data_IF_947408165482
#
_entry.id   IF_947408165482
#
_cell.length_a   1.000
_cell.length_b   1.000
_cell.length_c   1.000
_cell.angle_alpha   90.00
_cell.angle_beta   90.00
_cell.angle_gamma   90.00
#
_symmetry.space_group_name_H-M   'P 1'
#
loop_
_entity.id
_entity.type
_entity.pdbx_description
1 polymer ?
#
# COMPACT_ATOMS: atom_id res chain seq x y z
N UNK A 1 -60.29 -19.27 27.41
CA UNK A 1 -60.98 -20.56 28.49
C UNK A 1 -60.88 -21.70 27.31
N UNK A 2 -59.39 -22.40 27.97
CA UNK A 2 -59.26 -23.72 28.35
C UNK A 2 -58.75 -24.47 26.96
N UNK A 3 -57.58 -24.89 26.50
CA UNK A 3 -56.10 -25.77 27.12
C UNK A 3 -56.70 -27.16 26.07
N UNK A 4 -56.36 -27.56 25.14
CA UNK A 4 -55.12 -29.36 24.92
C UNK A 4 -54.70 -29.16 23.80
N UNK A 5 -53.11 -29.38 23.48
CA UNK A 5 -52.12 -30.28 23.99
C UNK A 5 -52.50 -31.49 22.90
N UNK A 6 -51.14 -32.00 21.84
CA UNK A 6 -50.91 -32.98 22.01
C UNK A 6 -49.96 -33.10 21.88
N UNK A 7 -48.51 -33.83 22.56
CA UNK A 7 -46.89 -33.79 22.28
C UNK A 7 -46.42 -34.88 21.97
N UNK A 8 -46.12 -35.43 21.12
CA UNK A 8 -44.36 -36.15 20.73
C UNK A 8 -44.90 -38.15 20.62
N UNK A 9 -44.22 -38.80 19.61
CA UNK A 9 -42.56 -38.17 19.71
C UNK A 9 -42.65 -38.94 18.50
N UNK A 10 -41.18 -38.97 18.43
CA UNK A 10 -39.74 -39.62 17.91
C UNK A 10 -39.92 -40.72 16.34
N UNK A 11 -39.31 -40.31 15.46
CA UNK A 11 -38.41 -41.81 14.95
C UNK A 11 -36.82 -40.58 14.22
N UNK A 12 -36.10 -40.71 14.88
CA UNK A 12 -34.84 -40.56 14.10
C UNK A 12 -34.45 -42.08 13.52
N UNK A 13 -33.47 -41.51 12.49
CA UNK A 13 -33.25 -42.71 11.10
C UNK A 13 -32.26 -42.14 10.47
N UNK A 14 -30.94 -41.45 10.72
CA UNK A 14 -29.83 -41.92 10.18
C UNK A 14 -29.02 -43.34 10.49
N UNK A 15 -28.50 -43.60 9.60
CA UNK A 15 -27.56 -43.14 8.42
C UNK A 15 -27.45 -44.03 7.20
N UNK A 16 -26.90 -43.77 6.28
CA UNK A 16 -25.53 -44.23 5.42
C UNK A 16 -25.15 -43.64 4.25
N UNK A 17 -24.03 -42.95 4.40
CA UNK A 17 -23.14 -42.97 3.17
C UNK A 17 -22.88 -43.99 2.78
N UNK A 18 -22.95 -44.03 1.21
CA UNK A 18 -21.82 -44.38 0.39
C UNK A 18 -21.12 -43.72 -0.90
N UNK A 19 -19.81 -43.03 -0.77
CA UNK A 19 -19.02 -43.21 -1.84
C UNK A 19 -19.77 -43.11 -3.51
N UNK A 20 -19.53 -42.10 -4.27
CA UNK A 20 -19.78 -42.05 -5.76
C UNK A 20 -19.89 -40.33 -5.83
N UNK A 21 -18.95 -39.73 -5.57
CA UNK A 21 -18.02 -39.14 -6.44
C UNK A 21 -16.97 -37.99 -6.22
N UNK A 22 -15.94 -39.05 -6.05
CA UNK A 22 -14.50 -38.56 -5.42
C UNK A 22 -13.42 -39.07 -6.69
N UNK A 23 -14.01 -38.97 -7.93
CA UNK A 23 -13.25 -39.43 -9.03
C UNK A 23 -13.48 -37.83 -10.39
N UNK A 24 -13.09 -36.79 -9.63
CA UNK A 24 -13.06 -35.58 -10.87
C UNK A 24 -11.78 -34.59 -10.45
N UNK A 25 -11.20 -35.03 -9.46
CA UNK A 25 -9.86 -34.20 -8.87
C UNK A 25 -8.31 -34.86 -9.21
N UNK A 26 -8.17 -35.51 -10.22
CA UNK A 26 -6.61 -36.19 -10.87
C UNK A 26 -6.43 -36.00 -11.86
N UNK A 27 -6.33 -34.96 -12.31
CA UNK A 27 -6.08 -35.06 -14.01
C UNK A 27 -5.77 -33.08 -14.21
N UNK A 28 -5.00 -32.88 -13.20
CA UNK A 28 -4.33 -31.36 -12.92
C UNK A 28 -3.08 -31.57 -12.86
N UNK A 29 -2.33 -32.43 -12.57
CA UNK A 29 -1.13 -32.44 -12.50
C UNK A 29 0.24 -32.79 -12.99
N UNK A 30 0.18 -32.44 -14.38
CA UNK A 30 1.22 -32.64 -15.39
C UNK A 30 1.81 -31.80 -16.43
N UNK A 31 2.29 -30.60 -15.50
CA UNK A 31 3.11 -29.59 -16.16
C UNK A 31 3.88 -28.83 -15.51
N UNK A 32 4.87 -29.71 -14.73
CA UNK A 32 6.32 -29.09 -13.88
C UNK A 32 7.20 -30.29 -14.15
N UNK A 33 7.55 -29.72 -15.65
CA UNK A 33 9.42 -29.81 -15.99
C UNK A 33 9.91 -28.70 -16.37
N UNK A 34 10.54 -27.57 -15.86
CA UNK A 34 11.60 -27.08 -16.42
C UNK A 34 12.43 -26.55 -15.43
N UNK A 35 13.08 -27.27 -14.81
CA UNK A 35 14.14 -26.68 -14.10
C UNK A 35 15.51 -27.00 -15.20
N UNK A 36 15.56 -25.34 -15.20
CA UNK A 36 16.79 -24.59 -15.59
C UNK A 36 17.57 -23.91 -14.44
N UNK A 37 18.31 -24.49 -14.04
CA UNK A 37 19.06 -24.26 -12.95
C UNK A 37 19.47 -22.45 -13.73
N UNK A 38 18.60 -21.63 -13.76
CA UNK A 38 19.27 -20.34 -13.64
C UNK A 38 19.85 -19.73 -12.23
N UNK A 39 21.05 -19.84 -12.40
CA UNK A 39 21.82 -18.64 -11.67
C UNK A 39 21.39 -17.75 -10.84
N UNK A 40 21.59 -17.68 -9.15
CA UNK A 40 20.73 -16.93 -8.51
C UNK A 40 22.02 -15.51 -8.70
N UNK A 41 21.61 -14.58 -9.45
CA UNK A 41 22.21 -13.76 -9.69
C UNK A 41 20.99 -12.99 -8.70
N UNK A 42 22.31 -12.00 -7.89
CA UNK A 42 21.22 -11.17 -7.35
C UNK A 42 21.24 -9.70 -8.09
N UNK A 43 19.83 -10.38 -8.45
CA UNK A 43 19.72 -8.89 -9.46
C UNK A 43 19.82 -7.45 -8.74
N UNK A 44 20.53 -6.71 -9.20
CA UNK A 44 21.23 -5.57 -8.62
C UNK A 44 19.85 -4.78 -8.30
N UNK A 45 19.19 -4.54 -7.70
CA UNK A 45 18.10 -3.76 -7.53
C UNK A 45 18.38 -2.16 -8.17
N UNK A 46 18.21 -2.35 -9.41
CA UNK A 46 18.55 -0.64 -9.63
C UNK A 46 17.48 0.27 -8.94
N UNK A 47 18.22 1.00 -8.21
CA UNK A 47 17.08 1.80 -7.71
C UNK A 47 17.09 3.38 -8.76
N UNK A 48 15.82 3.99 -9.74
CA UNK A 48 15.97 4.60 -10.01
C UNK A 48 16.42 6.29 -9.55
N UNK A 49 17.11 6.84 -10.29
CA UNK A 49 17.56 8.05 -9.97
C UNK A 49 16.39 9.28 -9.19
N UNK A 50 15.10 8.91 -9.61
CA UNK A 50 14.24 9.59 -8.99
C UNK A 50 13.84 8.91 -7.65
N UNK A 51 14.14 8.04 -7.07
CA UNK A 51 13.84 7.89 -5.46
C UNK A 51 14.60 8.83 -4.67
N UNK A 52 13.87 9.54 -4.04
CA UNK A 52 14.34 10.19 -3.35
C UNK A 52 15.21 9.25 -2.11
N UNK A 53 16.23 10.51 -1.29
CA UNK A 53 17.20 9.28 -0.37
C UNK A 53 16.71 9.31 0.90
N UNK A 54 16.08 9.88 1.78
CA UNK A 54 15.60 9.66 2.70
C UNK A 54 13.64 10.67 2.94
N UNK A 55 12.76 10.19 3.85
CA UNK A 55 11.32 10.65 4.09
C UNK A 55 11.68 12.00 4.14
N UNK A 56 12.44 12.92 4.52
CA UNK A 56 12.18 14.26 4.80
C UNK A 56 11.91 14.74 3.03
N UNK A 57 13.27 14.89 2.17
CA UNK A 57 13.30 14.97 0.91
C UNK A 57 12.07 14.43 0.29
N UNK A 58 11.83 12.69 0.63
CA UNK A 58 10.28 12.52 -0.28
C UNK A 58 9.08 13.21 0.21
N UNK A 59 8.83 13.93 0.89
CA UNK A 59 7.95 15.00 1.34
C UNK A 59 8.02 16.07 0.60
N UNK A 60 9.46 16.54 0.29
CA UNK A 60 9.61 17.71 -0.29
C UNK A 60 9.33 17.80 -1.79
N UNK A 61 9.94 16.29 -2.31
CA UNK A 61 9.81 16.19 -3.30
C UNK A 61 8.23 15.51 -3.97
N UNK A 62 7.56 15.12 -3.47
CA UNK A 62 6.01 14.75 -3.29
C UNK A 62 5.07 16.16 -3.97
N UNK A 63 5.21 17.20 -2.69
CA UNK A 63 4.50 18.59 -2.68
C UNK A 63 4.91 19.19 -4.19
N UNK A 64 6.55 18.95 -4.28
CA UNK A 64 7.20 20.01 -5.62
C UNK A 64 6.29 19.33 -6.40
N UNK A 65 6.58 18.29 -7.15
CA UNK A 65 6.00 17.09 -8.21
C UNK A 65 4.71 17.18 -8.57
N UNK A 66 3.98 17.30 -7.39
CA UNK A 66 2.53 17.22 -7.77
C UNK A 66 2.04 19.26 -8.00
N UNK A 67 2.50 20.18 -7.44
CA UNK A 67 2.70 21.43 -7.76
C UNK A 67 3.13 21.76 -9.48
N UNK A 68 4.27 21.13 -9.95
CA UNK A 68 4.97 21.06 -11.37
C UNK A 68 4.02 20.50 -12.02
N UNK A 69 3.49 19.19 -12.09
CA UNK A 69 2.91 18.41 -12.96
C UNK A 69 2.07 18.67 -13.93
N UNK A 70 1.54 19.80 -13.60
CA UNK A 70 0.54 20.69 -14.26
C UNK A 70 0.93 21.72 -14.86
N UNK A 71 2.13 22.17 -14.95
CA UNK A 71 2.88 23.38 -15.45
C UNK A 71 4.04 23.02 -16.30
N UNK A 72 4.34 21.77 -16.33
CA UNK A 72 5.16 21.36 -17.29
C UNK A 72 4.44 20.85 -18.44
N UNK A 73 5.14 20.90 -19.65
CA UNK A 73 4.97 20.74 -21.37
C UNK A 73 4.03 19.54 -21.14
N UNK A 74 3.08 19.48 -22.61
CA UNK A 74 2.15 18.06 -21.98
C UNK A 74 3.12 16.94 -22.85
N UNK A 75 4.12 16.99 -23.27
CA UNK A 75 5.38 15.63 -23.73
C UNK A 75 5.23 15.40 -22.42
N UNK A 76 6.10 15.96 -21.16
CA UNK A 76 6.58 16.18 -20.03
C UNK A 76 5.48 15.54 -18.75
N UNK A 77 4.22 15.58 -19.28
CA UNK A 77 3.19 15.73 -17.84
C UNK A 77 3.28 13.98 -17.35
N UNK A 78 2.92 12.74 -19.03
CA UNK A 78 3.48 11.80 -18.49
C UNK A 78 4.35 11.09 -17.80
N UNK A 79 5.51 11.75 -18.21
CA UNK A 79 6.50 10.77 -17.25
C UNK A 79 6.65 11.23 -15.82
N UNK A 80 6.29 13.16 -15.84
CA UNK A 80 6.17 13.33 -14.41
C UNK A 80 5.16 12.96 -13.78
N UNK A 81 4.05 12.57 -13.72
CA UNK A 81 2.80 11.58 -13.08
C UNK A 81 3.19 10.48 -12.99
N UNK A 82 4.33 9.35 -14.20
CA UNK A 82 4.58 8.21 -13.51
C UNK A 82 5.68 8.63 -12.49
N UNK A 83 6.44 9.70 -12.41
CA UNK A 83 7.68 9.70 -11.37
C UNK A 83 6.93 9.75 -9.38
N UNK A 84 5.71 10.68 -9.70
CA UNK A 84 5.43 11.08 -9.06
C UNK A 84 4.19 10.33 -8.13
N UNK A 85 3.72 8.96 -8.65
CA UNK A 85 3.06 7.22 -8.52
C UNK A 85 4.19 6.80 -7.94
N UNK A 86 5.61 6.65 -8.72
CA UNK A 86 6.42 5.88 -7.94
C UNK A 86 7.10 6.22 -6.39
N UNK A 87 7.25 7.53 -6.23
CA UNK A 87 7.37 8.14 -5.08
C UNK A 87 6.41 7.73 -4.10
N UNK A 88 5.29 7.95 -4.51
CA UNK A 88 4.46 7.30 -3.43
C UNK A 88 4.52 5.95 -2.73
N UNK A 89 4.47 4.94 -4.02
CA UNK A 89 4.90 3.74 -3.91
C UNK A 89 6.29 3.50 -2.85
N UNK A 90 7.22 4.24 -2.96
CA UNK A 90 7.94 3.96 -2.03
C UNK A 90 8.45 4.84 -0.44
N UNK A 91 7.00 5.82 -0.53
CA UNK A 91 7.08 6.17 1.26
C UNK A 91 6.79 5.25 1.80
N UNK A 92 6.33 4.22 1.98
CA UNK A 92 6.43 3.03 3.56
C UNK A 92 7.90 2.44 3.00
N UNK A 93 8.18 2.17 2.03
CA UNK A 93 9.50 1.70 2.47
C UNK A 93 10.74 3.05 3.14
N UNK A 94 10.39 3.79 2.60
CA UNK A 94 11.32 4.73 2.72
C UNK A 94 11.32 5.36 4.43
N UNK A 95 10.21 5.65 4.98
CA UNK A 95 9.61 5.24 6.23
C UNK A 95 10.15 4.19 6.70
N UNK A 96 10.09 3.01 6.34
CA UNK A 96 10.69 1.80 7.16
C UNK A 96 12.39 1.91 7.68
N UNK A 97 13.13 2.44 6.57
CA UNK A 97 14.12 3.30 6.23
C UNK A 97 14.68 4.11 7.41
N UNK A 98 13.89 4.92 8.73
CA UNK A 98 13.77 5.86 8.88
C UNK A 98 13.47 5.37 10.87
N UNK A 99 13.75 6.59 11.48
CA UNK A 99 14.03 6.30 12.44
C UNK A 99 12.29 6.61 13.44
N UNK A 100 11.08 6.54 12.55
CA UNK A 100 9.89 6.56 12.96
C UNK A 100 9.95 5.00 13.61
N UNK A 101 9.03 5.67 14.90
CA UNK A 101 8.28 4.33 15.73
C UNK A 101 7.20 3.68 15.18
N UNK A 102 6.44 2.57 15.39
CA UNK A 102 5.64 1.92 14.81
C UNK A 102 4.23 2.86 14.70
N UNK A 103 3.21 3.84 15.37
CA UNK A 103 2.49 4.25 14.76
C UNK A 103 2.86 5.26 14.08
N UNK A 104 4.14 5.91 13.75
CA UNK A 104 4.27 7.38 13.05
C UNK A 104 4.66 6.36 11.73
N UNK A 105 5.06 5.38 11.30
CA UNK A 105 5.26 4.54 10.29
C UNK A 105 3.31 4.31 10.06
N UNK A 106 3.16 3.56 10.65
CA UNK A 106 1.55 2.96 10.22
C UNK A 106 0.78 4.68 10.10
N UNK A 107 1.01 5.88 10.22
CA UNK A 107 0.40 7.09 9.78
C UNK A 107 0.87 7.26 8.65
N UNK A 108 2.27 6.95 8.04
CA UNK A 108 3.22 7.13 6.88
C UNK A 108 1.91 6.04 5.70
N UNK A 109 2.08 5.03 5.95
CA UNK A 109 1.81 4.48 5.46
C UNK A 109 0.23 4.77 4.79
N UNK A 110 -0.33 4.81 6.20
CA UNK A 110 -2.29 5.32 5.77
C UNK A 110 -2.11 7.10 4.54
N UNK A 111 -1.40 7.42 5.07
CA UNK A 111 -0.66 9.40 4.34
C UNK A 111 -0.50 8.60 2.71
N UNK A 112 0.27 7.00 2.39
CA UNK A 112 0.32 6.89 0.85
C UNK A 112 -0.72 6.45 0.02
N UNK A 113 -1.08 5.64 0.95
CA UNK A 113 -2.86 4.69 0.33
C UNK A 113 -3.39 6.15 0.09
N UNK A 114 -3.60 6.84 0.93
CA UNK A 114 -4.60 8.20 0.32
C UNK A 114 -4.04 8.83 -0.64
N UNK A 115 -2.73 9.37 -0.64
CA UNK A 115 -2.17 10.15 -2.16
C UNK A 115 -1.82 9.28 -3.26
N UNK A 116 -2.00 8.50 -3.08
CA UNK A 116 -1.70 7.03 -3.85
C UNK A 116 -3.69 7.26 -4.71
N UNK A 117 -4.28 7.30 -4.27
CA UNK A 117 -5.98 7.31 -4.62
C UNK A 117 -6.26 8.68 -5.20
N UNK A 118 -5.59 9.89 -4.83
CA UNK A 118 -5.94 10.61 -4.82
C UNK A 118 -5.50 11.24 -6.63
N UNK A 119 -3.57 10.64 -6.47
CA UNK A 119 -3.22 10.51 -8.03
C UNK A 119 -3.67 9.42 -8.89
N UNK A 120 -4.07 8.41 -9.03
CA UNK A 120 -5.11 7.67 -9.58
C UNK A 120 -6.43 8.42 -9.78
N UNK A 121 -7.06 8.95 -9.07
CA UNK A 121 -8.39 9.89 -9.47
C UNK A 121 -8.25 11.08 -10.54
N UNK A 122 -6.94 11.39 -10.32
CA UNK A 122 -6.50 12.79 -11.03
C UNK A 122 -5.85 12.50 -12.55
N UNK A 123 -5.81 11.11 -12.61
CA UNK A 123 -4.94 10.80 -13.86
C UNK A 123 -5.80 9.93 -15.00
N UNK A 124 -5.76 10.52 -15.96
CA UNK A 124 -5.02 11.45 -16.99
C UNK A 124 -5.84 13.21 -17.39
N UNK A 125 -5.75 13.84 -16.58
CA UNK A 125 -5.42 15.67 -16.44
C UNK A 125 -7.33 15.90 -16.74
N UNK A 126 -8.03 15.24 -15.97
CA UNK A 126 -9.30 16.51 -15.50
C UNK A 126 -8.86 17.11 -14.51
N UNK A 127 -9.75 18.46 -14.45
CA UNK A 127 -9.37 18.96 -13.68
C UNK A 127 -9.30 18.98 -12.43
N UNK A 128 -8.01 19.87 -11.35
CA UNK A 128 -8.21 19.42 -10.31
C UNK A 128 -9.50 19.73 -9.68
N UNK A 129 -10.02 18.63 -8.77
CA UNK A 129 -11.37 18.70 -7.85
C UNK A 129 -10.90 19.82 -6.42
N UNK A 130 -11.84 20.66 -6.34
CA UNK A 130 -10.97 21.06 -5.47
C UNK A 130 -11.34 20.88 -3.47
N UNK A 131 -12.33 19.77 -3.60
CA UNK A 131 -12.29 18.93 -2.56
C UNK A 131 -11.08 17.88 -2.24
N UNK A 132 -10.66 17.31 -3.92
CA UNK A 132 -9.22 16.76 -3.29
C UNK A 132 -7.95 17.16 -3.32
N UNK A 133 -8.15 18.46 -3.81
CA UNK A 133 -6.82 19.72 -3.60
C UNK A 133 -6.89 19.91 -2.22
N UNK A 134 -7.91 20.21 -1.16
CA UNK A 134 -7.81 20.47 0.40
C UNK A 134 -7.92 18.84 0.78
N UNK A 135 -8.24 17.92 0.99
CA UNK A 135 -7.73 16.86 1.02
C UNK A 135 -6.31 16.22 1.04
N UNK A 136 -6.20 16.63 -0.63
CA UNK A 136 -4.65 16.45 -0.94
C UNK A 136 -3.40 17.40 0.22
N UNK A 137 -3.67 18.44 0.58
CA UNK A 137 -3.13 19.20 0.89
C UNK A 137 -2.91 19.52 2.38
N UNK A 138 -4.12 18.50 3.15
CA UNK A 138 -4.28 18.44 4.79
C UNK A 138 -2.93 17.23 4.46
N UNK A 139 -2.92 16.40 3.49
CA UNK A 139 -2.22 14.70 3.57
C UNK A 139 -0.41 15.41 3.45
N UNK A 140 -0.20 16.14 2.17
CA UNK A 140 0.88 16.87 2.73
C UNK A 140 1.34 17.51 3.97
N UNK A 141 0.95 18.03 4.08
CA UNK A 141 0.98 18.82 5.93
C UNK A 141 0.96 18.05 6.82
N UNK A 142 -0.09 16.70 6.64
CA UNK A 142 0.39 15.66 7.88
C UNK A 142 1.90 14.89 7.62
N UNK A 143 2.31 14.52 6.27
CA UNK A 143 3.27 14.35 5.68
C UNK A 143 4.65 14.81 6.47
N UNK A 144 4.41 16.38 6.06
CA UNK A 144 5.31 17.25 6.73
C UNK A 144 6.07 16.68 8.06
N UNK A 145 4.44 16.73 8.96
CA UNK A 145 5.40 16.64 10.18
C UNK A 145 5.43 15.34 10.55
N UNK A 146 4.99 14.54 10.09
CA UNK A 146 5.91 13.03 10.35
C UNK A 146 7.51 12.81 9.54
N UNK A 147 7.71 13.53 8.62
CA UNK A 147 8.46 13.26 8.14
C UNK A 147 9.81 14.35 9.02
N UNK A 148 9.44 15.30 9.56
CA UNK A 148 10.28 15.72 11.00
C UNK A 148 10.60 15.50 11.90
N UNK A 149 10.00 14.02 12.37
CA UNK A 149 10.21 13.40 13.59
C UNK A 149 11.27 12.28 13.05
N UNK A 150 10.94 11.54 11.85
CA UNK A 150 12.37 11.18 11.86
C UNK A 150 13.63 11.93 12.07
N UNK A 151 14.07 13.03 11.40
CA UNK A 151 14.73 13.50 12.00
C UNK A 151 15.54 13.95 13.49
N UNK A 152 14.65 13.76 14.16
CA UNK A 152 15.06 14.46 15.77
C UNK A 152 15.15 13.50 16.79
N UNK A 153 14.40 12.33 16.20
CA UNK A 153 15.26 10.96 16.96
C UNK A 153 16.42 10.39 16.76
N UNK A 154 16.80 11.04 16.18
CA UNK A 154 18.68 10.78 16.15
C UNK A 154 19.38 11.83 16.97
N UNK A 155 18.94 13.02 16.88
CA UNK A 155 19.73 13.81 18.13
C UNK A 155 19.14 13.91 19.55
N UNK A 156 17.85 13.81 19.93
CA UNK A 156 17.27 13.82 21.20
C UNK A 156 17.55 12.33 22.18
N UNK A 157 18.48 11.06 21.94
CA UNK A 157 18.90 9.96 22.48
C UNK A 157 20.18 10.70 22.77
N UNK A 158 21.16 10.44 22.77
CA UNK A 158 22.67 11.10 22.57
C UNK A 158 22.67 12.06 24.03
N UNK A 159 21.83 12.78 24.35
CA UNK A 159 21.94 13.95 25.68
C UNK A 159 21.55 13.42 27.07
N UNK A 160 21.01 11.99 27.52
CA UNK A 160 20.13 12.01 28.34
C UNK A 160 20.93 10.84 29.23
N UNK A 161 22.06 10.94 29.03
CA UNK A 161 23.20 9.66 29.90
C UNK A 161 24.47 10.91 30.41
N UNK A 162 24.33 11.59 31.05
CA UNK A 162 25.06 11.82 32.13
C UNK A 162 24.75 12.58 33.27
#
# INVERSE_FOLDING_TARGET
MTTNTRYEPERAKRPIVPIVLLSALCLGLLSGCSSTAAEEDHAAHHIPEHRPPDLPSTAAEIRSRWSAVRTVSPSEQPTRWTELGDILRWLPEIAGESNLNRPEWEEVQRISTELEAIHDRERPATAARPEENSRRQTLLDQLDRVASLATETIYGRRTSSE
#
